data_IF_082953396825
#
_entry.id   IF_082953396825
#
_cell.length_a   1.000
_cell.length_b   1.000
_cell.length_c   1.000
_cell.angle_alpha   90.00
_cell.angle_beta   90.00
_cell.angle_gamma   90.00
#
_symmetry.space_group_name_H-M   'P 1'
#
loop_
_entity.id
_entity.type
_entity.pdbx_description
1 polymer ?
#
# COMPACT_ATOMS: atom_id res chain seq x y z
N UNK A 1 54.98 13.66 40.11
CA UNK A 1 53.73 14.28 40.38
C UNK A 1 52.54 13.61 40.72
N UNK A 2 52.21 14.03 41.74
CA UNK A 2 51.27 13.89 42.85
C UNK A 2 50.12 14.37 42.34
N UNK A 3 49.11 13.25 42.05
CA UNK A 3 48.07 13.74 41.66
C UNK A 3 46.87 14.30 42.52
N UNK A 4 46.81 15.56 42.57
CA UNK A 4 45.60 16.10 43.26
C UNK A 4 44.48 14.42 43.89
N UNK A 5 43.87 14.42 45.44
CA UNK A 5 43.28 13.37 45.55
C UNK A 5 41.63 13.61 44.77
N UNK A 6 41.05 14.89 44.56
CA UNK A 6 40.30 15.22 43.92
C UNK A 6 40.12 14.74 42.24
N UNK A 7 41.48 14.63 41.58
CA UNK A 7 41.41 14.27 40.17
C UNK A 7 41.27 12.53 40.31
N UNK A 8 41.95 11.95 41.27
CA UNK A 8 41.99 10.72 40.83
C UNK A 8 40.21 10.11 41.56
N UNK A 9 39.32 10.70 42.45
CA UNK A 9 38.53 10.79 42.78
C UNK A 9 37.17 10.82 41.53
N UNK A 10 37.63 12.03 41.10
CA UNK A 10 37.23 12.63 39.59
C UNK A 10 37.03 11.23 38.72
N UNK A 11 38.16 10.83 38.82
CA UNK A 11 38.40 9.46 37.85
C UNK A 11 37.70 8.14 37.69
N UNK A 12 38.02 8.00 39.33
CA UNK A 12 37.02 6.75 39.88
C UNK A 12 36.05 6.96 39.85
N UNK A 13 34.81 8.35 39.72
CA UNK A 13 33.78 8.11 40.10
C UNK A 13 33.14 7.91 38.11
N UNK A 14 33.82 8.69 37.48
CA UNK A 14 33.73 8.81 35.77
C UNK A 14 33.55 7.03 35.51
N UNK A 15 35.22 6.40 35.74
CA UNK A 15 34.77 5.10 35.81
C UNK A 15 33.52 4.09 36.31
N UNK A 16 33.24 4.41 37.30
CA UNK A 16 32.05 3.46 37.74
C UNK A 16 30.68 4.00 37.25
N UNK A 17 30.62 5.36 36.48
CA UNK A 17 29.68 5.90 35.89
C UNK A 17 30.01 5.17 34.35
N UNK A 18 31.15 4.74 33.61
CA UNK A 18 31.00 3.89 32.74
C UNK A 18 30.79 2.86 32.84
N UNK A 19 31.40 1.72 33.71
CA UNK A 19 31.22 1.13 34.03
C UNK A 19 29.58 0.56 34.20
N UNK A 20 28.94 1.27 34.94
CA UNK A 20 27.21 1.06 35.17
C UNK A 20 26.54 1.16 33.54
N UNK A 21 27.25 1.84 32.91
CA UNK A 21 26.24 2.58 31.55
C UNK A 21 26.89 1.51 30.93
N UNK A 22 27.88 0.81 30.70
CA UNK A 22 28.73 -0.37 30.19
C UNK A 22 27.97 -1.64 30.56
N UNK A 23 28.00 -1.72 31.77
CA UNK A 23 27.50 -2.95 32.53
C UNK A 23 25.71 -3.24 31.72
N UNK A 24 25.04 -2.04 31.72
CA UNK A 24 23.34 -1.75 31.41
C UNK A 24 23.49 -1.86 30.00
N UNK A 25 24.22 -1.49 29.48
CA UNK A 25 24.23 -2.04 27.73
C UNK A 25 24.27 -3.54 27.48
N UNK A 26 25.39 -3.31 28.47
CA UNK A 26 25.83 -5.32 27.92
C UNK A 26 24.41 -6.03 28.13
N UNK A 27 23.67 -5.82 29.43
CA UNK A 27 22.92 -6.54 29.82
C UNK A 27 21.41 -6.14 29.19
N UNK A 28 21.23 -5.06 28.54
CA UNK A 28 20.06 -4.48 27.58
C UNK A 28 20.15 -5.61 25.81
N UNK A 29 21.58 -5.71 25.92
CA UNK A 29 22.18 -6.21 24.55
C UNK A 29 22.09 -7.70 24.51
N UNK A 30 22.27 -8.22 25.51
CA UNK A 30 21.87 -9.94 26.72
C UNK A 30 20.47 -10.25 26.45
N UNK A 31 19.41 -9.20 27.31
CA UNK A 31 18.40 -9.88 27.03
C UNK A 31 17.38 -9.91 25.96
N UNK A 32 17.72 -8.84 24.63
CA UNK A 32 17.39 -8.34 23.54
C UNK A 32 17.70 -9.33 22.89
N UNK A 33 18.81 -9.99 22.76
CA UNK A 33 19.92 -10.73 21.57
C UNK A 33 19.26 -12.21 21.58
N UNK A 34 18.88 -12.69 23.05
CA UNK A 34 18.17 -13.91 23.35
C UNK A 34 16.54 -14.17 22.79
N UNK A 35 15.97 -13.16 22.95
CA UNK A 35 14.65 -13.01 22.86
C UNK A 35 13.97 -13.39 21.41
N UNK A 36 13.31 -14.17 21.18
CA UNK A 36 12.95 -14.80 19.68
C UNK A 36 11.11 -14.27 19.45
N UNK A 37 10.61 -13.17 19.48
CA UNK A 37 8.82 -13.29 19.06
C UNK A 37 8.40 -14.32 17.95
N UNK A 38 7.31 -14.83 18.77
CA UNK A 38 6.81 -15.52 17.91
C UNK A 38 6.04 -14.47 16.79
N UNK A 39 5.90 -14.72 15.56
CA UNK A 39 5.31 -13.64 14.44
C UNK A 39 3.69 -13.57 15.26
N UNK A 40 3.33 -12.38 14.77
CA UNK A 40 2.03 -12.02 15.47
C UNK A 40 1.36 -11.29 13.94
N UNK A 41 0.00 -11.83 14.04
CA UNK A 41 -1.04 -11.14 12.97
C UNK A 41 -1.82 -9.93 13.32
N UNK A 42 -1.89 -9.24 12.33
CA UNK A 42 -2.39 -8.17 12.32
C UNK A 42 -4.02 -8.26 13.29
N UNK A 43 -4.91 -7.79 14.18
CA UNK A 43 -5.84 -7.73 14.40
C UNK A 43 -6.64 -6.34 14.56
N UNK A 44 -7.59 -6.32 15.49
CA UNK A 44 -8.42 -4.49 15.38
C UNK A 44 -7.63 -3.53 16.23
N UNK A 45 -6.79 -4.15 17.22
CA UNK A 45 -5.99 -3.01 17.29
C UNK A 45 -4.15 -3.80 16.76
N UNK A 46 -2.84 -2.82 16.09
CA UNK A 46 -2.06 -2.96 15.79
C UNK A 46 -1.07 -2.21 15.77
N UNK A 47 0.13 -2.26 15.93
CA UNK A 47 1.20 -1.39 15.80
C UNK A 47 1.93 -2.25 15.06
N UNK A 48 1.94 -1.51 13.87
CA UNK A 48 3.09 -1.96 12.57
C UNK A 48 4.66 -1.39 12.69
N UNK A 49 5.78 -2.19 12.66
CA UNK A 49 6.97 -1.51 12.36
C UNK A 49 6.87 -1.15 10.45
N UNK A 50 7.19 0.00 10.38
CA UNK A 50 7.84 0.40 8.81
C UNK A 50 9.04 0.39 8.88
N UNK A 51 9.99 0.13 7.82
CA UNK A 51 11.61 0.23 7.77
C UNK A 51 10.99 1.60 6.36
N UNK A 52 11.58 2.42 6.87
CA UNK A 52 11.73 3.87 6.07
C UNK A 52 12.85 3.96 5.36
N UNK A 53 13.98 2.88 5.54
CA UNK A 53 15.41 2.96 4.78
C UNK A 53 15.43 2.49 3.27
N UNK A 54 13.94 2.06 3.17
CA UNK A 54 13.57 1.86 1.60
C UNK A 54 13.24 2.76 0.78
N UNK A 55 13.31 3.85 1.47
CA UNK A 55 12.65 4.90 0.42
C UNK A 55 11.26 5.31 0.44
N UNK A 56 10.36 4.77 1.11
CA UNK A 56 9.62 5.00 1.60
C UNK A 56 8.93 5.85 3.44
N UNK A 57 7.87 6.36 2.99
CA UNK A 57 7.61 6.91 4.57
C UNK A 57 5.84 6.77 4.42
N UNK A 58 5.30 6.45 5.54
CA UNK A 58 3.87 6.76 5.77
C UNK A 58 3.52 8.13 6.45
N UNK A 59 2.59 8.83 5.62
CA UNK A 59 1.71 9.65 6.08
C UNK A 59 0.67 9.55 6.51
N UNK A 60 0.03 9.90 7.93
CA UNK A 60 -1.39 9.67 7.93
C UNK A 60 -2.06 11.44 8.60
N UNK A 61 -3.02 11.17 7.45
CA UNK A 61 -3.56 12.46 7.48
C UNK A 61 -5.05 12.38 7.40
N UNK A 62 -5.78 13.16 8.23
CA UNK A 62 -7.34 12.66 8.24
C UNK A 62 -8.05 11.66 7.85
N UNK A 63 -7.15 10.67 8.88
CA UNK A 63 -7.86 9.24 8.88
C UNK A 63 -7.37 8.23 7.99
N UNK A 64 -6.22 9.19 6.30
CA UNK A 64 -6.22 8.36 5.90
C UNK A 64 -4.57 8.01 5.60
N UNK A 65 -4.22 6.89 5.68
CA UNK A 65 -2.36 6.61 5.54
C UNK A 65 -2.22 6.82 4.33
N UNK A 66 -1.38 7.46 3.42
CA UNK A 66 -0.79 7.94 2.81
C UNK A 66 0.87 7.02 2.09
N UNK A 67 1.29 6.49 1.22
CA UNK A 67 2.66 6.30 1.03
C UNK A 67 3.23 6.96 0.77
N UNK A 68 4.39 7.71 0.69
CA UNK A 68 5.33 9.20 0.81
C UNK A 68 6.23 8.44 0.19
N UNK A 69 6.76 8.51 -1.45
CA UNK A 69 7.73 8.14 -2.01
C UNK A 69 9.29 8.83 -1.37
N UNK A 70 10.38 8.96 -0.77
CA UNK A 70 11.58 9.69 -0.04
C UNK A 70 12.00 9.97 -1.99
N UNK A 71 12.25 10.67 -2.83
CA UNK A 71 12.79 11.61 -3.69
C UNK A 71 14.15 11.63 -3.02
N UNK A 72 15.31 11.45 -3.92
CA UNK A 72 16.61 11.35 -3.29
C UNK A 72 17.18 13.13 -2.45
N UNK A 73 17.60 13.04 -1.41
CA UNK A 73 18.03 14.19 -0.74
C UNK A 73 18.66 15.67 -1.95
N UNK A 74 18.59 15.55 -2.79
CA UNK A 74 19.46 16.45 -3.61
C UNK A 74 18.42 17.15 -4.18
N UNK A 75 16.92 17.18 -4.63
CA UNK A 75 16.10 18.46 -5.17
C UNK A 75 15.38 19.25 -3.67
N UNK A 76 16.39 20.07 -3.65
CA UNK A 76 15.23 21.21 -3.09
C UNK A 76 14.99 21.94 -4.25
N UNK A 77 13.36 21.22 -4.16
CA UNK A 77 12.39 22.37 -5.14
C UNK A 77 11.09 21.55 -4.36
N UNK A 78 10.86 23.70 -3.70
CA UNK A 78 9.13 23.50 -3.86
C UNK A 78 8.55 22.17 -2.95
N UNK A 79 7.98 22.59 -2.02
CA UNK A 79 6.91 21.76 -1.15
C UNK A 79 5.62 21.55 -2.36
N UNK A 80 5.36 21.98 -3.35
CA UNK A 80 4.04 21.43 -4.05
C UNK A 80 4.48 20.24 -4.99
N UNK A 81 5.57 19.94 -5.49
CA UNK A 81 6.11 18.42 -6.12
C UNK A 81 5.76 17.52 -5.23
N UNK A 82 6.50 17.31 -4.17
CA UNK A 82 6.29 16.30 -2.76
C UNK A 82 4.39 15.71 -2.88
N UNK A 83 3.30 16.36 -3.14
CA UNK A 83 1.93 16.26 -3.05
C UNK A 83 1.17 15.20 -4.03
N UNK A 84 2.61 15.28 -5.32
CA UNK A 84 2.22 14.88 -6.73
C UNK A 84 2.21 13.24 -6.66
N UNK A 85 3.11 12.47 -5.58
CA UNK A 85 3.58 11.03 -5.55
C UNK A 85 3.24 10.31 -3.97
N UNK A 86 2.19 11.30 -3.28
CA UNK A 86 1.59 10.20 -2.21
C UNK A 86 0.40 9.45 -3.03
N UNK A 87 0.30 8.02 -2.21
CA UNK A 87 -0.37 7.00 -2.53
C UNK A 87 -0.96 6.78 -1.89
N UNK A 88 -2.47 6.93 -1.74
CA UNK A 88 -3.43 6.02 -0.70
C UNK A 88 -3.23 4.77 -0.41
N UNK A 89 -2.56 4.43 1.34
CA UNK A 89 -2.80 2.80 1.46
C UNK A 89 -3.97 2.42 2.06
N UNK A 90 -4.74 1.57 1.09
CA UNK A 90 -5.95 1.48 1.70
C UNK A 90 -5.86 -0.16 2.70
N UNK A 91 -6.10 0.52 4.02
CA UNK A 91 -5.42 0.04 5.38
C UNK A 91 -5.92 -1.26 5.73
N UNK A 92 -7.42 -1.81 5.34
CA UNK A 92 -8.19 -2.78 5.53
C UNK A 92 -7.37 -4.12 4.62
N UNK A 93 -7.21 -3.93 3.35
CA UNK A 93 -6.47 -4.47 2.29
C UNK A 93 -4.86 -4.57 2.91
N UNK A 94 -4.34 -3.79 3.03
CA UNK A 94 -2.91 -3.79 3.62
C UNK A 94 -2.86 -4.64 4.38
N UNK A 95 -3.61 -4.69 5.54
CA UNK A 95 -3.92 -5.90 7.28
C UNK A 95 -4.02 -7.37 6.75
N UNK A 96 -5.04 -7.34 6.00
CA UNK A 96 -5.62 -8.45 5.13
C UNK A 96 -4.41 -9.10 4.40
N UNK A 97 -3.60 -8.54 3.68
CA UNK A 97 -2.45 -8.85 2.85
C UNK A 97 -1.27 -9.19 3.79
N UNK A 98 -1.06 -8.55 4.68
CA UNK A 98 -0.24 -9.04 5.67
C UNK A 98 -0.79 -10.54 6.74
N UNK A 99 -1.80 -10.85 7.09
CA UNK A 99 -2.63 -11.89 6.61
C UNK A 99 -3.12 -13.30 6.07
N UNK A 100 -2.19 -12.99 4.59
CA UNK A 100 -2.07 -14.11 3.32
C UNK A 100 -3.73 -14.02 2.61
N UNK A 101 -4.92 -12.92 2.59
CA UNK A 101 -5.53 -12.73 2.07
C UNK A 101 -5.24 -12.68 0.12
N UNK A 102 -5.40 -13.36 -0.31
CA UNK A 102 -5.07 -13.29 -1.80
C UNK A 102 -6.14 -12.14 -2.67
N UNK A 103 -7.57 -11.49 -1.95
CA UNK A 103 -8.52 -10.83 -2.60
C UNK A 103 -8.06 -9.34 -2.35
N UNK A 104 -8.01 -9.07 -0.70
CA UNK A 104 -7.28 -8.21 -0.30
C UNK A 104 -5.93 -7.74 -1.17
N UNK A 105 -4.82 -8.72 -0.95
CA UNK A 105 -3.79 -8.05 -1.79
C UNK A 105 -4.11 -8.02 -3.46
N UNK A 106 -4.93 -8.75 -4.04
CA UNK A 106 -5.10 -8.12 -5.90
C UNK A 106 -5.80 -6.51 -5.48
N UNK A 107 -6.69 -5.84 -4.41
CA UNK A 107 -7.13 -4.88 -4.24
C UNK A 107 -6.37 -3.83 -3.69
N UNK A 108 -5.21 -4.02 -2.98
CA UNK A 108 -4.02 -3.03 -2.53
C UNK A 108 -3.07 -3.22 -3.89
N UNK A 109 -2.54 -4.26 -4.48
CA UNK A 109 -2.20 -3.89 -5.67
C UNK A 109 -2.43 -2.95 -6.56
N UNK A 110 -4.16 -3.05 -7.23
CA UNK A 110 -4.89 -2.39 -8.08
C UNK A 110 -5.09 -0.77 -7.55
N UNK A 111 -4.79 -0.85 -6.08
CA UNK A 111 -4.81 0.50 -5.46
C UNK A 111 -3.30 1.44 -5.74
N UNK A 112 -2.20 0.40 -5.72
CA UNK A 112 -0.73 1.19 -5.32
C UNK A 112 -0.65 0.99 -6.57
N UNK A 113 -0.87 0.57 -7.78
CA UNK A 113 -0.53 0.91 -9.10
C UNK A 113 -1.70 1.76 -9.95
N UNK A 114 -2.53 2.74 -9.09
CA UNK A 114 -3.45 3.50 -9.92
C UNK A 114 -4.18 2.74 -10.64
N UNK A 115 -4.74 1.61 -10.23
CA UNK A 115 -5.95 1.13 -10.92
C UNK A 115 -7.10 1.61 -10.52
N UNK A 116 -7.77 2.38 -10.62
CA UNK A 116 -9.18 2.81 -10.30
C UNK A 116 -10.57 1.57 -10.85
N UNK A 117 -11.16 1.56 -9.52
CA UNK A 117 -12.57 1.16 -9.65
C UNK A 117 -13.15 1.66 -10.52
N UNK A 118 -13.69 2.80 -10.75
CA UNK A 118 -14.42 3.43 -11.52
C UNK A 118 -14.46 3.34 -12.79
N UNK A 119 -12.74 2.97 -13.57
CA UNK A 119 -12.20 2.48 -14.61
C UNK A 119 -12.71 1.39 -15.14
N UNK A 120 -12.97 0.08 -14.10
CA UNK A 120 -13.03 -1.38 -13.98
C UNK A 120 -15.02 -0.91 -14.34
N UNK A 121 -15.14 -0.56 -13.56
CA UNK A 121 -17.19 -0.44 -13.64
C UNK A 121 -17.61 0.02 -14.72
N UNK A 122 -16.81 0.18 -16.04
CA UNK A 122 -17.41 1.00 -16.84
C UNK A 122 -17.26 -0.23 -18.40
N UNK A 123 -16.41 -1.12 -17.80
CA UNK A 123 -16.11 -2.76 -18.78
C UNK A 123 -17.82 -3.29 -18.51
N UNK A 124 -17.82 -4.13 -19.62
CA UNK A 124 -18.94 -5.34 -19.44
C UNK A 124 -18.65 -6.70 -19.47
N UNK A 125 -17.23 -6.95 -19.36
CA UNK A 125 -17.00 -8.25 -19.38
C UNK A 125 -15.74 -8.13 -18.72
N UNK A 126 -15.52 -9.28 -18.24
CA UNK A 126 -14.21 -9.72 -17.46
C UNK A 126 -13.81 -10.89 -17.80
N UNK A 127 -12.67 -10.85 -18.35
CA UNK A 127 -11.75 -12.17 -18.99
C UNK A 127 -10.39 -12.26 -18.06
N UNK A 128 -10.80 -13.48 -17.83
CA UNK A 128 -9.04 -14.34 -17.18
C UNK A 128 -8.10 -14.37 -18.24
N UNK A 129 -7.00 -14.16 -17.96
CA UNK A 129 -5.84 -14.32 -18.32
C UNK A 129 -5.85 -15.50 -19.45
N UNK A 130 -6.10 -16.20 -18.65
CA UNK A 130 -5.79 -18.08 -19.02
C UNK A 130 -6.93 -18.00 -20.38
N UNK A 131 -8.23 -17.22 -21.03
CA UNK A 131 -9.26 -17.22 -21.30
C UNK A 131 -8.76 -16.92 -22.83
N UNK A 132 -8.17 -15.19 -22.39
CA UNK A 132 -7.51 -14.51 -23.43
C UNK A 132 -6.30 -15.38 -24.07
N UNK A 133 -5.46 -16.05 -23.19
CA UNK A 133 -4.64 -16.95 -24.15
C UNK A 133 -4.61 -18.13 -25.12
N UNK A 134 -6.25 -18.49 -24.41
CA UNK A 134 -6.56 -19.97 -25.59
C UNK A 134 -7.55 -19.10 -26.71
N UNK A 135 -7.68 -17.75 -26.49
CA UNK A 135 -8.74 -17.05 -27.30
C UNK A 135 -7.47 -16.49 -28.35
N UNK A 136 -6.32 -16.33 -28.34
CA UNK A 136 -5.31 -15.96 -28.89
C UNK A 136 -4.51 -16.93 -29.66
N UNK A 137 -4.28 -17.86 -29.31
CA UNK A 137 -4.23 -19.12 -29.77
C UNK A 137 -4.94 -19.58 -30.89
N UNK A 138 -6.54 -19.21 -30.48
CA UNK A 138 -7.48 -19.59 -31.88
C UNK A 138 -8.21 -20.81 -31.48
N UNK A 139 -8.77 -20.45 -30.26
CA UNK A 139 -9.74 -21.37 -29.88
C UNK A 139 -11.11 -21.15 -30.71
N UNK A 140 -12.14 -21.81 -30.98
CA UNK A 140 -12.91 -21.27 -32.22
C UNK A 140 -13.68 -21.01 -31.20
N UNK A 141 -14.12 -21.07 -29.79
CA UNK A 141 -15.52 -20.49 -29.20
C UNK A 141 -15.31 -18.92 -28.55
N UNK A 142 -14.14 -18.79 -27.67
CA UNK A 142 -12.87 -18.19 -27.09
C UNK A 142 -12.45 -17.09 -27.94
N UNK A 143 -12.03 -16.91 -29.30
CA UNK A 143 -11.65 -16.35 -30.25
C UNK A 143 -12.83 -15.00 -30.43
N UNK A 144 -14.12 -15.98 -31.36
CA UNK A 144 -14.86 -14.89 -31.58
C UNK A 144 -15.92 -14.14 -30.64
N UNK A 145 -15.94 -14.68 -29.42
CA UNK A 145 -16.72 -14.38 -27.98
C UNK A 145 -15.36 -12.93 -27.91
N UNK A 146 -14.40 -12.69 -27.61
CA UNK A 146 -13.50 -11.94 -27.50
C UNK A 146 -13.48 -10.58 -28.23
N UNK A 147 -13.09 -11.39 -29.52
CA UNK A 147 -13.68 -10.04 -30.68
C UNK A 147 -15.13 -9.51 -30.84
N UNK A 148 -16.20 -9.92 -30.33
CA UNK A 148 -17.13 -9.47 -30.14
C UNK A 148 -17.35 -8.53 -29.00
N UNK A 149 -16.68 -9.01 -27.65
CA UNK A 149 -16.27 -8.18 -26.44
C UNK A 149 -15.83 -6.72 -26.64
N UNK A 150 -14.66 -6.92 -27.44
CA UNK A 150 -13.67 -6.09 -27.83
C UNK A 150 -14.11 -5.05 -28.90
N UNK A 151 -15.26 -5.41 -29.33
CA UNK A 151 -15.82 -4.97 -30.35
C UNK A 151 -14.60 -4.50 -31.61
N UNK A 152 -13.59 -5.52 -31.99
CA UNK A 152 -12.82 -4.96 -33.10
C UNK A 152 -11.95 -6.80 -33.05
N UNK A 153 -11.95 -6.97 -34.32
CA UNK A 153 -10.98 -8.23 -34.65
C UNK A 153 -9.43 -8.48 -33.77
N UNK A 154 -8.94 -9.15 -33.97
CA UNK A 154 -7.98 -9.53 -32.92
C UNK A 154 -6.37 -8.54 -33.52
N UNK A 155 -6.91 -8.49 -35.33
CA UNK A 155 -5.65 -7.99 -36.02
C UNK A 155 -6.20 -6.45 -36.26
N UNK A 156 -6.75 -5.73 -35.61
CA UNK A 156 -7.66 -4.08 -35.33
C UNK A 156 -8.82 -3.61 -36.20
N UNK A 157 -9.27 -4.65 -37.02
CA UNK A 157 -9.93 -4.65 -37.84
C UNK A 157 -11.60 -3.99 -37.33
N UNK A 158 -12.39 -3.77 -37.33
CA UNK A 158 -13.45 -3.09 -36.68
C UNK A 158 -14.36 -3.61 -37.62
N UNK A 159 -15.60 -4.42 -36.48
CA UNK A 159 -16.48 -4.62 -37.62
C UNK A 159 -17.38 -4.02 -38.13
N UNK A 160 -18.77 -4.58 -38.60
CA UNK A 160 -19.30 -4.00 -39.93
C UNK A 160 -20.43 -2.90 -39.36
N UNK A 161 -21.09 -4.35 -38.34
CA UNK A 161 -22.07 -3.59 -37.52
C UNK A 161 -21.61 -2.70 -35.97
N UNK A 162 -22.48 -1.73 -35.69
CA UNK A 162 -21.92 -0.94 -34.83
C UNK A 162 -22.59 -1.31 -33.20
N UNK A 163 -21.77 -1.88 -32.31
CA UNK A 163 -22.45 -2.17 -31.37
C UNK A 163 -22.41 -1.56 -29.68
N UNK A 164 -22.50 -0.43 -29.82
CA UNK A 164 -22.37 0.60 -28.70
C UNK A 164 -21.93 0.17 -27.15
N UNK A 165 -22.60 -1.10 -27.13
CA UNK A 165 -22.71 -1.65 -26.06
C UNK A 165 -21.34 -2.09 -25.27
N UNK A 166 -20.56 -3.04 -26.64
CA UNK A 166 -19.20 -3.31 -26.08
C UNK A 166 -17.96 -2.56 -26.90
N UNK A 167 -18.63 -1.38 -27.79
CA UNK A 167 -17.57 -0.01 -28.16
C UNK A 167 -17.27 0.76 -26.91
N UNK A 168 -17.83 0.88 -25.81
CA UNK A 168 -17.52 1.92 -24.44
C UNK A 168 -17.32 1.06 -23.36
N UNK A 169 -16.51 1.28 -23.08
CA UNK A 169 -16.09 0.87 -21.75
C UNK A 169 -15.13 -0.48 -21.77
N UNK A 170 -14.65 -1.07 -23.39
CA UNK A 170 -13.63 -2.09 -23.34
C UNK A 170 -14.05 -3.52 -22.52
N UNK A 171 -13.17 -4.06 -21.91
CA UNK A 171 -13.12 -5.28 -21.34
C UNK A 171 -12.27 -5.36 -20.04
N UNK A 172 -12.26 -5.50 -18.68
CA UNK A 172 -11.38 -5.90 -17.88
C UNK A 172 -10.75 -7.43 -17.59
N UNK A 173 -9.07 -7.15 -17.84
CA UNK A 173 -8.30 -8.29 -17.68
C UNK A 173 -7.99 -8.67 -16.61
N UNK A 174 -8.65 -9.89 -15.73
CA UNK A 174 -8.09 -10.52 -14.88
C UNK A 174 -6.78 -11.62 -14.97
N UNK A 175 -5.90 -10.53 -14.73
CA UNK A 175 -4.19 -10.96 -14.49
C UNK A 175 -4.35 -12.01 -12.65
N UNK A 176 -3.39 -13.36 -12.92
CA UNK A 176 -2.75 -13.70 -11.91
C UNK A 176 -1.11 -12.95 -11.41
N UNK A 177 -1.28 -12.30 -10.35
CA UNK A 177 0.21 -11.91 -10.55
C UNK A 177 0.78 -12.70 -8.76
N UNK A 178 1.81 -13.01 -9.31
CA UNK A 178 2.78 -13.72 -8.02
C UNK A 178 3.17 -12.74 -7.13
N UNK A 179 3.16 -12.58 -5.70
CA UNK A 179 3.67 -11.29 -5.07
C UNK A 179 4.09 -12.31 -3.84
N UNK A 180 5.29 -11.73 -3.12
CA UNK A 180 5.97 -12.16 -2.20
C UNK A 180 5.26 -11.66 -0.76
N UNK A 181 5.13 -11.85 0.02
CA UNK A 181 4.88 -11.58 1.49
C UNK A 181 4.79 -12.15 2.14
N UNK A 182 5.16 -11.38 3.76
CA UNK A 182 5.30 -12.18 5.20
C UNK A 182 4.30 -12.14 5.81
N UNK A 183 4.51 -13.31 6.27
CA UNK A 183 2.79 -14.17 6.43
C UNK A 183 3.46 -14.75 7.99
N UNK A 184 3.45 -14.48 9.04
CA UNK A 184 4.00 -14.86 10.40
C UNK A 184 5.31 -15.41 10.44
N UNK A 185 6.35 -14.14 9.92
CA UNK A 185 7.67 -14.41 10.05
C UNK A 185 8.45 -15.79 8.90
N UNK A 186 7.63 -15.79 7.91
CA UNK A 186 7.74 -16.81 6.59
C UNK A 186 7.24 -15.70 5.50
N UNK A 187 8.89 -16.26 4.33
CA UNK A 187 7.62 -15.40 2.92
C UNK A 187 6.77 -16.27 2.33
N UNK A 188 5.91 -15.76 1.81
CA UNK A 188 4.71 -16.98 0.93
C UNK A 188 4.80 -16.03 -0.35
N UNK A 189 4.99 -17.31 -1.38
CA UNK A 189 4.47 -16.17 -2.28
C UNK A 189 2.79 -16.67 -2.96
N UNK A 190 1.81 -15.50 -2.67
CA UNK A 190 0.55 -15.53 -2.93
C UNK A 190 0.15 -15.06 -4.60
N UNK A 191 -0.55 -15.84 -4.76
CA UNK A 191 -1.43 -15.50 -6.37
C UNK A 191 -2.59 -14.29 -6.14
N UNK A 192 -2.21 -13.15 -6.37
CA UNK A 192 -3.47 -12.01 -6.25
C UNK A 192 -4.27 -11.83 -7.47
N UNK A 193 -5.25 -11.67 -7.70
CA UNK A 193 -5.65 -11.60 -9.04
C UNK A 193 -5.69 -9.87 -9.31
N UNK A 194 -5.30 -9.68 -10.13
CA UNK A 194 -5.50 -8.50 -10.09
C UNK A 194 -6.07 -8.09 -11.91
N UNK A 195 -6.86 -6.88 -11.51
CA UNK A 195 -8.00 -6.50 -12.89
C UNK A 195 -7.45 -5.10 -13.27
N UNK A 196 -7.62 -5.30 -14.63
CA UNK A 196 -6.77 -4.45 -15.89
C UNK A 196 -7.92 -3.94 -16.38
N UNK A 197 -8.25 -2.82 -17.07
CA UNK A 197 -9.03 -1.99 -17.86
C UNK A 197 -8.16 -2.47 -19.14
N UNK A 198 -9.00 -2.76 -20.58
CA UNK A 198 -8.10 -2.97 -21.43
C UNK A 198 -9.16 -2.23 -22.88
N UNK A 199 -8.57 -1.34 -23.66
CA UNK A 199 -9.82 -0.59 -24.71
C UNK A 199 -8.34 -0.36 -25.88
N UNK A 200 -9.31 -0.86 -27.20
CA UNK A 200 -8.49 -0.56 -28.29
C UNK A 200 -8.52 1.04 -28.32
N UNK A 201 -7.35 1.58 -29.08
CA UNK A 201 -6.94 2.73 -29.37
C UNK A 201 -8.60 3.10 -30.51
N UNK A 202 -9.37 2.28 -31.08
CA UNK A 202 -10.06 2.31 -31.65
C UNK A 202 -11.67 2.95 -30.82
N UNK A 203 -11.88 1.79 -30.03
CA UNK A 203 -13.05 1.72 -29.34
C UNK A 203 -12.66 3.25 -28.39
N UNK A 204 -11.06 3.58 -27.98
CA UNK A 204 -11.49 4.84 -26.79
C UNK A 204 -11.21 6.06 -27.58
N UNK A 205 -10.87 5.85 -28.89
CA UNK A 205 -11.13 7.31 -29.69
C UNK A 205 -12.57 7.66 -30.18
N UNK A 206 -13.00 6.25 -30.06
CA UNK A 206 -14.99 6.10 -30.37
C UNK A 206 -15.31 6.62 -29.18
N UNK A 207 -15.43 6.42 -27.65
CA UNK A 207 -15.38 7.02 -26.76
C UNK A 207 -15.38 8.54 -26.74
N UNK A 208 -13.85 8.88 -26.77
CA UNK A 208 -13.73 9.90 -26.76
C UNK A 208 -15.05 10.97 -27.62
N UNK A 209 -14.93 10.35 -29.02
CA UNK A 209 -15.49 11.94 -29.92
C UNK A 209 -17.35 11.62 -29.77
N UNK A 210 -17.79 10.36 -28.99
CA UNK A 210 -18.73 10.25 -28.31
C UNK A 210 -19.27 11.15 -27.38
N UNK A 211 -17.94 10.97 -26.39
CA UNK A 211 -18.63 11.84 -24.85
C UNK A 211 -18.38 13.16 -25.28
N UNK A 212 -18.10 13.65 -26.29
CA UNK A 212 -17.32 15.15 -26.72
C UNK A 212 -18.56 16.07 -27.21
N UNK A 213 -19.45 14.77 -27.60
CA UNK A 213 -20.71 15.76 -28.29
C UNK A 213 -22.04 15.66 -27.00
N UNK A 214 -22.75 16.85 -27.08
CA UNK A 214 -24.29 16.36 -26.74
C UNK A 214 -25.13 15.80 -26.93
N UNK A 215 -25.70 14.73 -26.32
CA UNK A 215 -26.28 13.71 -26.93
C UNK A 215 -26.35 13.29 -28.29
N UNK A 216 -25.26 12.78 -29.17
CA UNK A 216 -25.11 12.50 -30.71
C UNK A 216 -26.30 11.37 -31.21
N UNK A 217 -26.56 11.89 -32.57
CA UNK A 217 -27.71 11.16 -32.78
C UNK A 217 -26.82 9.50 -33.33
N UNK A 218 -27.67 8.44 -33.70
CA UNK A 218 -27.28 7.08 -34.39
C UNK A 218 -26.70 7.67 -36.01
N UNK A 219 -27.09 8.86 -36.66
CA UNK A 219 -26.01 8.59 -37.70
C UNK A 219 -24.81 9.54 -37.89
N UNK A 220 -24.69 10.08 -36.40
CA UNK A 220 -23.74 10.98 -36.08
C UNK A 220 -22.63 9.94 -35.85
N UNK A 221 -23.27 9.11 -34.51
CA UNK A 221 -22.31 8.19 -34.49
C UNK A 221 -21.78 6.93 -35.21
N UNK A 222 -22.49 7.13 -36.61
CA UNK A 222 -22.25 6.22 -37.89
C UNK A 222 -21.92 6.58 -38.25
N UNK A 223 -21.53 7.87 -38.80
CA UNK A 223 -20.41 8.80 -38.94
C UNK A 223 -19.00 9.01 -38.51
N UNK A 224 -19.18 8.45 -37.13
CA UNK A 224 -17.50 8.75 -36.64
C UNK A 224 -17.01 7.53 -36.72
N UNK A 225 -18.05 6.77 -36.66
CA UNK A 225 -17.19 4.67 -36.39
C UNK A 225 -16.82 4.73 -38.12
N UNK A 226 -17.49 5.10 -38.78
CA UNK A 226 -16.55 4.97 -40.36
C UNK A 226 -15.31 5.87 -40.81
N UNK A 227 -15.59 6.84 -40.19
CA UNK A 227 -14.56 7.77 -40.36
C UNK A 227 -12.86 7.10 -39.53
N UNK A 228 -13.55 6.49 -38.32
CA UNK A 228 -12.43 6.20 -37.45
C UNK A 228 -12.03 4.43 -37.99
N UNK A 229 -12.78 3.96 -38.59
CA UNK A 229 -12.71 2.77 -38.99
C UNK A 229 -11.73 2.66 -40.35
N UNK A 230 -11.79 4.39 -41.19
CA UNK A 230 -10.82 3.88 -42.06
C UNK A 230 -9.09 4.58 -41.89
N UNK A 231 -9.42 5.15 -40.78
CA UNK A 231 -7.90 5.50 -39.90
C UNK A 231 -6.96 4.10 -39.18
N UNK A 232 -7.64 2.68 -39.02
CA UNK A 232 -7.44 1.64 -38.70
C UNK A 232 -6.38 0.80 -39.71
N UNK A 233 -6.68 0.91 -40.89
CA UNK A 233 -5.46 0.72 -42.06
C UNK A 233 -4.29 0.51 -41.99
N UNK A 234 -3.35 -0.21 -42.32
CA UNK A 234 -2.01 -0.18 -42.57
C UNK A 234 -1.45 1.34 -42.96
N UNK A 235 -0.92 1.52 -41.54
CA UNK A 235 0.10 3.20 -41.83
C UNK A 235 -0.73 4.37 -41.38
N UNK A 236 -2.11 3.85 -40.80
CA UNK A 236 -3.45 4.65 -40.18
C UNK A 236 -3.51 4.96 -38.89
N UNK A 237 -3.11 6.45 -38.43
CA UNK A 237 -3.07 6.75 -36.71
C UNK A 237 -3.93 5.43 -35.85
N UNK A 238 -5.19 4.97 -36.12
CA UNK A 238 -5.36 4.25 -35.22
C UNK A 238 -5.55 2.44 -35.30
N UNK A 239 -4.17 2.28 -36.13
CA UNK A 239 -3.69 0.78 -36.51
C UNK A 239 -3.28 0.55 -35.62
N UNK A 240 -4.03 -0.73 -34.62
CA UNK A 240 -3.40 -1.85 -33.53
C UNK A 240 -3.23 -2.86 -33.87
N UNK A 241 -2.57 -3.92 -33.49
CA UNK A 241 -2.67 -5.22 -33.39
C UNK A 241 -2.73 -5.88 -31.81
N UNK A 242 -4.57 -5.91 -31.53
CA UNK A 242 -4.68 -6.06 -30.23
C UNK A 242 -4.36 -7.11 -29.81
N UNK A 243 -4.12 -7.92 -30.58
CA UNK A 243 -3.78 -9.21 -30.54
C UNK A 243 -2.30 -9.44 -29.34
N UNK A 244 -1.45 -8.30 -30.18
CA UNK A 244 -0.19 -8.28 -29.61
C UNK A 244 -0.22 -7.01 -28.40
N UNK A 245 -1.78 -6.59 -28.25
CA UNK A 245 -1.54 -5.41 -27.16
C UNK A 245 -1.55 -6.28 -25.91
N UNK A 246 -3.40 -6.96 -26.29
CA UNK A 246 -3.58 -7.73 -24.96
C UNK A 246 -2.15 -9.18 -24.49
N UNK A 247 -1.04 -9.62 -25.33
CA UNK A 247 -0.24 -10.60 -25.04
C UNK A 247 0.69 -9.49 -24.03
N UNK A 248 1.44 -8.32 -24.29
CA UNK A 248 2.37 -7.16 -24.05
C UNK A 248 1.46 -7.18 -22.66
N UNK A 249 -0.06 -7.06 -22.49
CA UNK A 249 -0.59 -7.25 -21.03
C UNK A 249 -0.62 -8.04 -19.88
N UNK A 250 -0.63 -9.69 -20.50
CA UNK A 250 -0.23 -10.78 -20.38
C UNK A 250 1.55 -10.77 -20.18
N UNK A 251 2.26 -10.55 -20.27
CA UNK A 251 3.18 -10.12 -20.12
C UNK A 251 3.87 -10.77 -18.63
N UNK A 252 4.56 -11.95 -18.72
CA UNK A 252 5.31 -12.20 -16.91
C UNK A 252 6.22 -10.80 -16.61
N UNK A 253 6.93 -10.32 -17.45
CA UNK A 253 7.23 -9.13 -16.92
C UNK A 253 6.50 -7.65 -16.38
N UNK A 254 5.83 -7.57 -16.86
CA UNK A 254 4.87 -6.70 -16.73
C UNK A 254 4.21 -6.35 -15.39
N UNK A 255 3.36 -8.02 -15.31
CA UNK A 255 2.93 -8.43 -14.48
C UNK A 255 3.99 -8.98 -13.06
N UNK A 256 4.96 -8.69 -13.04
CA UNK A 256 6.09 -8.80 -11.92
C UNK A 256 6.35 -7.21 -11.73
N UNK A 257 6.31 -6.35 -12.34
CA UNK A 257 6.41 -4.53 -12.63
C UNK A 257 5.17 -4.07 -11.49
N UNK A 258 3.89 -5.08 -11.42
CA UNK A 258 2.82 -5.09 -10.84
C UNK A 258 2.96 -5.14 -9.59
N UNK A 259 4.10 -6.47 -8.74
CA UNK A 259 4.17 -6.48 -7.83
C UNK A 259 5.53 -6.24 -7.10
N UNK A 260 5.99 -5.21 -7.71
CA UNK A 260 7.08 -4.64 -7.27
C UNK A 260 6.79 -4.00 -5.72
N UNK A 261 5.49 -2.78 -6.51
CA UNK A 261 5.32 -1.70 -5.06
C UNK A 261 4.67 -2.09 -3.86
N UNK A 262 3.41 -3.45 -4.21
CA UNK A 262 2.86 -4.31 -2.85
C UNK A 262 4.15 -5.26 -2.37
N UNK A 263 5.27 -5.89 -2.77
CA UNK A 263 5.96 -6.69 -2.77
C UNK A 263 6.84 -5.92 -1.67
N UNK A 264 7.40 -4.74 -1.76
CA UNK A 264 8.56 -3.61 -1.47
C UNK A 264 8.08 -3.05 0.51
N UNK A 265 6.75 -2.36 0.38
CA UNK A 265 5.66 -1.98 1.24
C UNK A 265 5.16 -2.89 1.87
N UNK A 266 4.89 -4.39 1.64
CA UNK A 266 4.72 -5.66 2.73
C UNK A 266 5.97 -6.20 3.29
N UNK A 267 6.86 -6.25 2.59
CA UNK A 267 8.43 -6.72 3.19
C UNK A 267 8.44 -5.29 4.31
N UNK A 268 8.44 -4.22 4.06
CA UNK A 268 9.03 -3.49 5.08
C UNK A 268 8.37 -3.45 6.22
N UNK A 269 7.11 -3.94 6.19
CA UNK A 269 5.99 -3.80 7.41
C UNK A 269 6.01 -5.32 7.97
N UNK A 270 6.20 -4.71 9.50
CA UNK A 270 6.37 -5.98 10.50
C UNK A 270 5.44 -5.50 11.53
N UNK A 271 4.51 -6.54 11.81
CA UNK A 271 3.35 -6.85 13.05
C UNK A 271 4.29 -7.05 14.30
N UNK A 272 4.35 -5.65 14.83
CA UNK A 272 4.94 -5.71 16.51
C UNK A 272 4.09 -6.82 17.58
N UNK A 273 2.85 -5.84 17.29
CA UNK A 273 2.18 -5.83 18.71
C UNK A 273 0.73 -6.22 18.17
N UNK A 274 -0.21 -6.59 18.94
CA UNK A 274 -1.80 -6.26 18.66
C UNK A 274 -2.64 -6.62 19.55
N UNK A 275 -3.95 -6.41 19.40
CA UNK A 275 -4.35 -6.11 20.86
C UNK A 275 -4.39 -7.17 22.12
N UNK A 276 -3.56 -8.66 21.79
CA UNK A 276 -3.60 -9.56 22.86
C UNK A 276 -2.33 -9.37 23.58
N UNK A 277 -1.58 -7.75 22.91
CA UNK A 277 -0.29 -6.98 23.81
C UNK A 277 -0.14 -5.75 24.49
N UNK A 278 -1.93 -5.49 24.35
CA UNK A 278 -2.18 -4.27 25.13
C UNK A 278 -2.81 -4.52 26.64
N UNK A 279 -2.73 -4.12 27.51
CA UNK A 279 -2.92 -4.08 28.91
C UNK A 279 -4.16 -3.04 28.57
N UNK A 280 -3.78 -1.89 28.83
CA UNK A 280 -4.62 -0.72 28.75
C UNK A 280 -4.69 0.39 28.10
N UNK A 281 -5.35 1.05 27.84
CA UNK A 281 -5.13 2.51 27.10
C UNK A 281 -6.37 3.51 27.45
N UNK A 282 -5.48 4.82 27.68
CA UNK A 282 -5.66 5.74 28.37
C UNK A 282 -6.03 7.31 27.26
N UNK A 283 -6.49 8.15 27.47
CA UNK A 283 -6.48 9.50 26.24
C UNK A 283 -6.38 10.62 27.03
N UNK A 284 -5.71 11.99 27.17
CA UNK A 284 -5.47 12.88 27.71
C UNK A 284 -5.84 14.21 26.61
N UNK A 285 -6.25 15.14 26.54
CA UNK A 285 -6.36 15.89 25.77
C UNK A 285 -5.68 17.30 26.75
N UNK A 286 -4.99 17.99 25.91
CA UNK A 286 -3.85 19.28 25.71
C UNK A 286 -4.13 20.50 24.80
N UNK A 287 -3.90 21.55 25.31
CA UNK A 287 -4.13 23.37 24.39
C UNK A 287 -2.08 23.18 24.26
N UNK A 288 -1.64 23.10 23.15
CA UNK A 288 -0.78 23.25 21.88
C UNK A 288 0.07 24.88 22.49
N UNK A 289 0.98 25.10 22.08
CA UNK A 289 1.51 26.35 22.49
C UNK A 289 1.16 27.16 21.17
N UNK A 290 0.70 26.68 19.89
CA UNK A 290 -0.14 27.62 19.01
C UNK A 290 -1.55 27.40 18.67
N UNK A 291 -1.94 27.44 20.73
CA UNK A 291 -3.64 27.48 20.95
C UNK A 291 -4.11 26.25 19.95
N UNK A 292 -3.89 25.09 19.45
CA UNK A 292 -4.34 24.18 18.83
C UNK A 292 -4.69 22.86 19.63
N UNK A 293 -5.77 22.90 19.94
CA UNK A 293 -6.00 21.41 20.55
C UNK A 293 -5.94 19.80 20.38
N UNK A 294 -4.78 19.35 20.94
CA UNK A 294 -4.07 17.84 20.63
C UNK A 294 -4.69 16.89 21.40
N UNK A 295 -4.68 15.72 21.24
CA UNK A 295 -4.93 14.54 21.90
C UNK A 295 -3.67 13.69 22.20
N UNK A 296 -3.04 12.88 23.37
CA UNK A 296 -2.26 11.55 22.99
C UNK A 296 -2.79 11.21 24.00
N UNK A 297 -2.52 9.34 22.67
CA UNK A 297 -3.47 8.10 23.63
C UNK A 297 -1.87 7.35 24.35
N UNK A 298 -2.36 6.84 25.23
CA UNK A 298 -1.19 6.09 26.24
C UNK A 298 -1.69 5.03 26.32
N UNK A 299 -0.88 4.01 25.71
CA UNK A 299 -0.65 2.05 25.59
C UNK A 299 -0.34 1.43 26.77
N UNK A 300 -0.89 1.42 27.91
CA UNK A 300 0.20 0.35 28.73
C UNK A 300 -0.02 -1.06 27.80
N UNK A 301 1.23 -1.73 27.47
CA UNK A 301 1.72 -3.22 26.64
C UNK A 301 2.41 -3.89 27.84
N UNK A 302 1.98 -5.40 27.57
CA UNK A 302 2.27 -6.81 28.41
C UNK A 302 3.85 -6.76 28.13
N UNK A 303 4.82 -6.96 28.84
CA UNK A 303 5.87 -7.82 28.97
C UNK A 303 6.55 -8.50 27.60
N UNK A 304 5.98 -9.32 27.29
CA UNK A 304 6.01 -9.97 25.83
C UNK A 304 5.31 -8.35 24.60
N UNK A 305 4.57 -7.63 24.78
CA UNK A 305 4.98 -6.65 23.77
C UNK A 305 5.73 -5.46 24.19
N UNK A 306 6.09 -5.29 25.21
CA UNK A 306 7.20 -4.35 25.42
C UNK A 306 8.51 -5.13 24.39
N UNK A 307 8.97 -6.05 25.17
CA UNK A 307 10.47 -7.11 24.60
C UNK A 307 10.16 -6.92 23.32
N UNK A 308 8.63 -6.80 22.31
CA UNK A 308 9.00 -6.97 20.93
C UNK A 308 9.30 -5.55 20.53
N UNK A 309 8.57 -4.31 20.81
CA UNK A 309 8.94 -3.10 20.71
C UNK A 309 10.55 -2.60 21.00
N UNK A 310 10.97 -3.15 21.84
CA UNK A 310 12.56 -3.06 22.60
C UNK A 310 13.19 -3.73 21.37
N UNK A 311 13.09 -4.83 21.00
CA UNK A 311 14.01 -5.81 20.20
C UNK A 311 14.04 -5.10 18.82
N UNK A 312 12.63 -4.67 18.21
CA UNK A 312 12.51 -3.86 16.80
C UNK A 312 13.05 -2.56 17.01
N UNK A 313 13.51 -1.85 17.66
CA UNK A 313 13.77 -0.63 18.10
C UNK A 313 15.39 -0.42 18.22
N UNK A 314 15.61 -1.33 18.33
CA UNK A 314 17.58 -1.73 18.70
C UNK A 314 17.69 -2.17 17.61
N UNK A 315 17.01 -2.69 16.60
CA UNK A 315 17.52 -3.73 15.52
C UNK A 315 17.55 -2.45 14.10
N UNK A 316 16.31 -0.88 14.27
CA UNK A 316 16.07 -0.49 13.23
C UNK A 316 16.40 0.59 13.64
N UNK A 317 16.98 1.55 13.21
CA UNK A 317 16.85 3.10 13.32
C UNK A 317 15.81 3.95 12.29
N UNK A 318 15.24 4.82 12.61
CA UNK A 318 14.77 5.77 11.83
C UNK A 318 13.24 4.97 11.53
N UNK A 319 12.81 4.07 11.98
CA UNK A 319 11.38 3.53 11.57
C UNK A 319 10.23 3.94 11.94
N UNK A 320 9.17 4.02 11.45
CA UNK A 320 7.88 4.34 11.46
C UNK A 320 7.04 3.26 12.13
N UNK A 321 6.64 3.95 13.37
CA UNK A 321 5.37 3.14 13.85
C UNK A 321 4.02 3.09 13.39
N UNK A 322 3.23 2.65 12.85
CA UNK A 322 2.09 2.93 11.82
C UNK A 322 1.33 2.03 13.38
N UNK A 323 0.14 2.92 13.43
CA UNK A 323 -0.81 2.80 15.00
C UNK A 323 -2.21 2.72 14.08
N UNK A 324 -2.79 1.19 13.86
CA UNK A 324 -4.07 1.12 13.51
C UNK A 324 -5.08 0.90 14.45
N UNK A 325 -6.41 1.56 14.70
CA UNK A 325 -7.37 0.98 14.93
C UNK A 325 -8.87 0.98 14.52
N UNK A 326 -9.36 -0.49 14.02
CA UNK A 326 -10.02 -1.23 13.28
C UNK A 326 -10.41 -0.13 12.07
N UNK A 327 -9.41 -1.09 11.33
CA UNK A 327 -8.93 -0.33 9.87
C UNK A 327 -8.29 0.73 9.74
N UNK A 328 -8.69 2.21 10.73
CA UNK A 328 -8.01 3.13 10.21
C UNK A 328 -6.57 3.73 10.95
N UNK A 329 -5.71 3.92 10.15
CA UNK A 329 -4.54 4.32 10.74
C UNK A 329 -4.62 5.80 11.74
N UNK A 330 -4.01 5.62 12.84
CA UNK A 330 -4.23 6.95 13.54
C UNK A 330 -3.43 7.56 13.71
N UNK A 331 -1.88 7.35 13.11
CA UNK A 331 -0.54 7.68 13.38
C UNK A 331 0.60 7.05 13.01
N UNK A 332 1.56 7.35 12.47
CA UNK A 332 3.18 6.94 11.74
C UNK A 332 4.29 7.45 12.14
N UNK A 333 4.46 8.14 13.49
CA UNK A 333 5.35 9.08 14.20
C UNK A 333 6.97 8.07 13.85
N UNK A 334 7.93 8.84 13.48
CA UNK A 334 9.20 8.21 13.17
C UNK A 334 10.09 8.30 14.57
N UNK A 335 10.20 6.74 14.71
CA UNK A 335 10.71 6.57 16.12
C UNK A 335 12.32 6.32 15.79
N UNK A 336 13.16 7.43 16.59
CA UNK A 336 14.85 7.35 16.67
C UNK A 336 15.07 6.85 17.65
N UNK A 337 14.31 6.48 18.83
CA UNK A 337 14.95 6.03 20.70
C UNK A 337 14.36 4.83 20.24
N UNK A 338 15.30 4.03 21.19
CA UNK A 338 14.63 2.61 22.27
C UNK A 338 13.48 2.35 22.69
N UNK A 339 12.46 2.10 22.55
CA UNK A 339 11.33 1.44 22.86
C UNK A 339 11.35 0.52 23.90
N UNK A 340 11.67 0.76 25.29
CA UNK A 340 11.82 -0.15 25.90
C UNK A 340 11.13 -0.40 27.20
N UNK A 341 9.80 0.76 27.26
CA UNK A 341 9.11 1.36 28.24
C UNK A 341 8.02 0.24 28.40
N UNK A 342 7.10 -0.18 29.49
CA UNK A 342 5.91 -0.43 29.89
C UNK A 342 4.44 -0.11 29.10
N UNK A 343 4.66 1.26 28.53
CA UNK A 343 3.68 2.19 28.08
C UNK A 343 4.24 3.12 26.62
N UNK A 344 2.92 3.29 25.93
CA UNK A 344 3.79 3.37 24.62
C UNK A 344 2.88 4.52 24.33
N UNK A 345 2.95 5.93 24.33
CA UNK A 345 2.62 7.43 24.26
C UNK A 345 2.66 7.77 22.74
N UNK A 346 1.06 7.88 22.00
CA UNK A 346 1.34 8.58 20.70
C UNK A 346 0.98 10.03 20.55
N UNK A 347 1.47 11.13 20.78
CA UNK A 347 1.75 12.19 21.40
C UNK A 347 0.84 13.12 20.05
N UNK A 348 0.31 14.12 20.57
CA UNK A 348 -0.11 15.21 19.42
C UNK A 348 -0.69 14.97 17.98
N UNK A 349 -2.27 14.08 18.99
CA UNK A 349 -2.98 13.59 17.90
C UNK A 349 -3.67 15.15 17.37
N UNK A 350 -4.25 15.50 15.98
CA UNK A 350 -5.16 16.93 15.57
C UNK A 350 -6.18 16.28 15.82
N UNK A 351 -6.73 15.15 15.85
CA UNK A 351 -8.28 14.31 16.06
C UNK A 351 -8.34 14.06 17.26
N UNK A 352 -9.21 14.71 18.32
CA UNK A 352 -9.10 14.13 19.48
C UNK A 352 -10.68 13.30 19.74
N UNK A 353 -11.64 13.42 18.90
CA UNK A 353 -12.58 12.42 18.93
C UNK A 353 -12.39 11.29 18.39
N UNK A 354 -11.40 11.08 17.68
CA UNK A 354 -10.76 9.89 17.38
C UNK A 354 -10.06 9.15 18.11
N UNK A 355 -8.90 10.16 18.47
CA UNK A 355 -8.00 9.51 19.92
C UNK A 355 -9.13 8.94 20.68
N UNK A 356 -10.42 9.98 21.47
CA UNK A 356 -10.87 9.07 22.42
C UNK A 356 -11.79 7.86 21.92
N UNK A 357 -12.14 7.80 20.75
CA UNK A 357 -13.22 6.61 20.40
C UNK A 357 -11.93 5.75 19.86
N UNK A 358 -10.92 5.76 19.68
CA UNK A 358 -9.69 4.57 19.97
C UNK A 358 -9.47 4.21 21.03
N UNK A 359 -9.38 5.12 22.17
CA UNK A 359 -9.14 4.55 23.83
C UNK A 359 -10.17 3.25 24.06
N UNK A 360 -11.62 4.17 24.05
CA UNK A 360 -12.42 3.30 24.08
C UNK A 360 -12.79 2.32 23.56
N UNK A 361 -12.70 1.73 22.41
CA UNK A 361 -12.59 0.95 21.68
C UNK A 361 -11.44 0.11 21.92
N UNK A 362 -10.47 -0.16 22.44
CA UNK A 362 -9.39 -0.76 22.71
C UNK A 362 -9.83 -1.22 24.50
N UNK A 363 -10.10 -0.09 25.03
CA UNK A 363 -11.24 -0.60 26.51
C UNK A 363 -11.95 -1.91 26.40
N UNK A 364 -13.17 -1.30 25.45
CA UNK A 364 -13.78 -2.43 25.23
C UNK A 364 -13.66 -3.61 24.51
N UNK A 365 -12.73 -4.18 24.32
CA UNK A 365 -12.07 -5.11 23.59
C UNK A 365 -11.45 -5.86 25.16
N UNK A 366 -11.42 -5.41 26.30
CA UNK A 366 -10.65 -5.80 27.80
C UNK A 366 -11.45 -6.09 28.69
N UNK A 367 -13.15 -5.78 28.23
CA UNK A 367 -14.34 -6.22 28.92
C UNK A 367 -14.73 -7.92 28.72
#
# INVERSE_FOLDING_TARGET
MKWNASYTAALVGVAAIAAVFAGWKAYNAFEVSGFHPTPVKPGKVTLIGIDTSAGYHIIVANEVAQLAEQQDKRSRSSGEEDAKNLRRIPIREFLQSLQGDAVALGRLTMSLNKISEEELTGSKSTWKSEDIQKALDGDPILKPKLESDLHISLDGTPPPEIRLGTLLGGITVDCPVKIKVPIEGKVEVIEARVQQPYMSKFAHQMEKEIGERFNPTKESIAGMYRNNASKTGKGGTLNEDVAKSLKDILDPKKLQDLAEKPEHLLSSATVLINESHIRDASYREWEGNDRKQYADISMGVTEDGKRRLWKYSESKHDFQLMFIVNDVALAAPTITSTLNQDNVTIAQLPNRTLAKNATEFIQGLKK
#
